data_IF_194697244984
#
_entry.id   IF_194697244984
#
_cell.length_a   1.000
_cell.length_b   1.000
_cell.length_c   1.000
_cell.angle_alpha   90.00
_cell.angle_beta   90.00
_cell.angle_gamma   90.00
#
_symmetry.space_group_name_H-M   'P 1'
#
loop_
_entity.id
_entity.type
_entity.pdbx_description
1 polymer ?
#
# COMPACT_ATOMS: atom_id res chain seq x y z
N UNK A 1 6.63 15.99 -2.74
CA UNK A 1 6.16 15.81 -3.90
C UNK A 1 6.01 14.57 -4.33
N UNK A 2 6.24 13.65 -3.66
CA UNK A 2 5.49 12.44 -3.75
C UNK A 2 5.27 11.80 -5.20
N UNK A 3 4.30 11.65 -5.77
CA UNK A 3 3.82 11.51 -7.20
C UNK A 3 4.15 12.11 -8.26
N UNK A 4 3.81 13.45 -8.09
CA UNK A 4 4.01 14.72 -8.75
C UNK A 4 4.88 14.44 -9.93
N UNK A 5 6.46 14.33 -9.56
CA UNK A 5 7.75 14.06 -10.88
C UNK A 5 7.09 12.74 -11.70
N UNK A 6 6.64 11.67 -11.01
CA UNK A 6 6.18 10.54 -12.06
C UNK A 6 5.37 10.97 -12.79
N UNK A 7 4.08 11.72 -12.36
CA UNK A 7 3.09 12.44 -13.04
C UNK A 7 3.59 13.42 -14.37
N UNK A 8 4.12 13.91 -13.82
CA UNK A 8 5.20 15.23 -14.68
C UNK A 8 5.67 14.60 -16.07
N UNK A 9 6.09 13.06 -15.62
CA UNK A 9 7.33 12.54 -17.08
C UNK A 9 5.98 11.75 -17.21
N UNK A 10 4.80 11.10 -16.70
CA UNK A 10 4.02 10.27 -17.37
C UNK A 10 2.71 10.76 -17.88
N UNK A 11 2.15 11.69 -17.47
CA UNK A 11 0.76 11.92 -17.82
C UNK A 11 1.04 13.24 -19.07
N UNK A 12 0.74 12.67 -20.30
CA UNK A 12 0.99 13.59 -21.46
C UNK A 12 -0.10 15.24 -21.15
N UNK A 13 -0.66 15.40 -20.75
CA UNK A 13 -1.73 15.99 -20.79
C UNK A 13 -2.05 17.04 -19.35
N UNK A 14 -2.28 18.29 -19.32
CA UNK A 14 -2.55 18.87 -18.21
C UNK A 14 -3.74 18.17 -17.45
N UNK A 15 -3.69 18.03 -15.84
CA UNK A 15 -4.19 17.79 -14.77
C UNK A 15 -4.14 17.97 -13.34
N UNK A 16 -4.59 17.55 -12.67
CA UNK A 16 -4.90 17.84 -11.20
C UNK A 16 -4.86 16.99 -10.11
N UNK A 17 -3.91 16.51 -9.56
CA UNK A 17 -4.11 16.09 -8.55
C UNK A 17 -4.72 16.44 -7.29
N UNK A 18 -5.54 15.07 -6.82
CA UNK A 18 -6.19 15.46 -5.39
C UNK A 18 -5.82 13.79 -4.87
N UNK A 19 -5.18 14.09 -3.47
CA UNK A 19 -4.98 13.16 -2.34
C UNK A 19 -6.24 12.32 -2.07
N UNK A 20 -6.19 11.19 -2.45
CA UNK A 20 -7.14 10.43 -1.72
C UNK A 20 -6.63 10.19 -0.12
N UNK A 21 -5.57 9.78 0.06
CA UNK A 21 -5.00 9.28 1.28
C UNK A 21 -3.11 8.93 1.24
N UNK A 22 -3.01 8.76 2.45
CA UNK A 22 -1.66 8.26 2.83
C UNK A 22 -2.20 7.13 3.33
N UNK A 23 -1.26 6.25 3.71
CA UNK A 23 -1.64 4.58 4.17
C UNK A 23 -0.38 4.09 4.52
N UNK A 24 -0.36 3.08 5.94
CA UNK A 24 0.94 2.64 6.44
C UNK A 24 1.08 1.09 4.97
N UNK A 25 2.39 0.84 5.04
CA UNK A 25 2.75 -0.15 4.24
C UNK A 25 3.45 -1.19 5.29
N UNK A 26 3.41 -2.73 4.94
CA UNK A 26 4.54 -3.22 5.89
C UNK A 26 4.17 -4.75 5.65
N UNK A 27 4.50 -5.68 6.31
CA UNK A 27 4.66 -6.94 7.09
C UNK A 27 3.34 -7.41 7.20
N UNK A 28 2.23 -8.03 6.57
CA UNK A 28 1.46 -9.00 7.31
C UNK A 28 2.14 -10.16 8.21
N UNK A 29 1.92 -10.46 9.28
CA UNK A 29 2.62 -11.49 9.68
C UNK A 29 1.17 -12.44 10.67
N UNK A 30 1.27 -13.41 10.90
CA UNK A 30 0.24 -14.19 11.91
C UNK A 30 0.23 -13.79 13.15
N UNK A 31 -1.27 -13.77 13.87
CA UNK A 31 -1.53 -13.39 14.83
C UNK A 31 -0.46 -13.91 15.63
N UNK A 32 -0.17 -12.80 16.74
CA UNK A 32 1.11 -12.85 17.80
C UNK A 32 2.52 -13.26 17.21
N UNK A 33 2.76 -13.19 15.47
CA UNK A 33 3.72 -13.33 15.50
C UNK A 33 4.78 -14.37 15.85
N UNK A 34 4.08 -15.03 15.49
CA UNK A 34 5.00 -17.04 16.20
C UNK A 34 6.51 -17.09 15.41
N UNK A 35 6.84 -15.89 14.02
CA UNK A 35 8.23 -16.34 13.89
C UNK A 35 8.75 -15.10 14.40
N UNK A 36 8.56 -13.71 15.44
CA UNK A 36 9.15 -13.11 15.65
C UNK A 36 9.66 -12.36 14.45
N UNK A 37 8.75 -11.92 13.26
CA UNK A 37 9.30 -11.47 12.05
C UNK A 37 9.52 -9.81 12.91
N UNK A 38 10.39 -8.81 12.53
CA UNK A 38 10.61 -7.28 12.89
C UNK A 38 10.84 -6.68 11.75
N UNK A 39 11.25 -7.09 10.47
CA UNK A 39 11.83 -6.59 9.54
C UNK A 39 12.60 -7.27 8.12
N UNK A 40 12.67 -6.01 7.05
CA UNK A 40 13.04 -7.17 6.18
C UNK A 40 14.17 -8.18 5.90
N UNK A 41 15.05 -7.49 6.91
CA UNK A 41 16.20 -8.75 6.66
C UNK A 41 15.74 -10.25 7.68
N UNK A 42 14.64 -10.37 8.18
CA UNK A 42 14.23 -11.42 8.74
C UNK A 42 13.46 -12.55 7.48
N UNK A 43 13.11 -11.49 6.48
CA UNK A 43 12.63 -12.64 5.45
C UNK A 43 13.60 -13.90 4.60
N UNK A 44 14.93 -13.09 4.95
CA UNK A 44 15.80 -14.11 4.66
C UNK A 44 16.47 -15.24 5.40
N UNK A 45 15.46 -15.12 6.95
CA UNK A 45 16.15 -16.42 7.72
C UNK A 45 15.24 -17.83 6.97
N UNK A 46 15.89 -19.16 7.52
CA UNK A 46 15.77 -20.33 6.54
C UNK A 46 13.97 -20.45 7.68
N UNK A 47 13.31 -21.34 7.10
CA UNK A 47 12.26 -22.12 7.37
C UNK A 47 11.36 -20.56 7.08
N UNK A 48 10.97 -19.36 6.92
CA UNK A 48 10.33 -17.97 6.75
C UNK A 48 10.05 -18.15 4.98
N UNK A 49 8.86 -18.42 5.27
CA UNK A 49 7.81 -18.22 3.44
C UNK A 49 7.22 -17.24 3.06
N UNK A 50 6.97 -16.32 2.16
CA UNK A 50 6.62 -15.15 1.97
C UNK A 50 5.34 -15.37 1.07
N UNK A 51 4.35 -14.89 0.75
CA UNK A 51 3.82 -14.48 -0.12
C UNK A 51 3.90 -12.78 -1.20
N UNK A 52 4.41 -12.58 -1.90
CA UNK A 52 4.26 -11.39 -2.84
C UNK A 52 2.80 -11.19 -3.79
N UNK A 53 3.10 -9.87 -4.10
CA UNK A 53 2.17 -9.20 -4.76
C UNK A 53 2.73 -9.42 -6.05
N UNK A 54 1.99 -8.86 -7.35
CA UNK A 54 2.30 -8.91 -8.79
C UNK A 54 3.61 -7.78 -9.47
N UNK A 55 4.02 -7.88 -10.26
CA UNK A 55 5.36 -7.02 -10.49
C UNK A 55 4.60 -6.37 -11.28
N UNK A 56 5.17 -4.63 -10.73
CA UNK A 56 4.54 -3.59 -10.64
C UNK A 56 3.34 -3.16 -9.86
N UNK A 57 2.76 -3.44 -9.01
CA UNK A 57 2.28 -2.98 -7.67
C UNK A 57 3.27 -2.29 -6.64
N UNK A 58 2.45 -1.06 -6.14
CA UNK A 58 3.46 -0.46 -5.23
C UNK A 58 3.84 -1.55 -3.85
N UNK A 59 3.28 -2.25 -3.57
CA UNK A 59 3.89 -3.23 -2.56
C UNK A 59 5.26 -4.12 -2.82
N UNK A 60 4.87 -4.48 -4.14
CA UNK A 60 6.33 -5.51 -4.60
C UNK A 60 6.98 -4.52 -5.10
N UNK A 61 7.36 -3.41 -5.08
CA UNK A 61 8.11 -2.48 -5.60
C UNK A 61 8.79 -1.98 -4.20
N UNK A 62 7.97 -1.49 -3.38
CA UNK A 62 8.42 -1.59 -1.89
C UNK A 62 9.29 -2.68 -1.30
N UNK A 63 8.62 -3.76 -1.88
CA UNK A 63 9.35 -5.23 -1.16
C UNK A 63 10.95 -5.21 -2.13
N UNK A 64 11.01 -4.97 -3.40
CA UNK A 64 12.33 -5.31 -3.94
C UNK A 64 13.29 -4.25 -3.70
N UNK A 65 12.91 -2.82 -3.48
CA UNK A 65 13.74 -1.65 -3.01
C UNK A 65 14.09 -1.93 -1.44
N UNK A 66 13.38 -2.66 -0.71
CA UNK A 66 13.80 -2.71 0.48
C UNK A 66 14.43 -3.81 0.90
N UNK A 67 14.32 -4.98 -0.14
CA UNK A 67 15.30 -5.92 -0.22
C UNK A 67 16.87 -5.66 -0.89
N UNK A 68 16.71 -5.01 -2.03
CA UNK A 68 17.97 -3.93 -2.35
C UNK A 68 18.62 -3.01 -1.40
N UNK A 69 18.04 -2.26 -0.75
CA UNK A 69 18.62 -1.61 0.38
C UNK A 69 18.96 -2.34 1.33
N UNK A 70 18.77 -3.73 1.72
CA UNK A 70 19.24 -4.15 2.54
C UNK A 70 20.40 -5.42 2.45
N UNK A 71 21.02 -5.28 0.45
CA UNK A 71 21.31 -6.30 0.22
C UNK A 71 21.26 -7.94 0.26
N UNK A 72 19.86 -8.24 0.18
CA UNK A 72 19.26 -9.51 0.34
C UNK A 72 18.59 -9.74 -1.23
N UNK A 73 19.24 -10.66 -2.11
CA UNK A 73 18.70 -11.36 -3.22
C UNK A 73 17.24 -11.71 -2.34
N UNK A 74 17.20 -11.46 -3.95
CA UNK A 74 15.37 -12.48 -3.86
C UNK A 74 15.38 -13.38 -4.09
N UNK A 75 16.42 -14.26 -4.72
CA UNK A 75 16.08 -15.56 -4.84
C UNK A 75 16.94 -16.64 -3.67
N UNK A 76 16.96 -15.80 -2.40
CA UNK A 76 16.94 -16.38 -1.04
C UNK A 76 15.79 -16.48 -0.09
N UNK A 77 14.61 -15.80 -1.09
CA UNK A 77 13.51 -15.70 -0.36
C UNK A 77 12.46 -17.03 -0.63
N UNK A 78 12.15 -17.41 0.07
CA UNK A 78 11.16 -18.70 -0.29
C UNK A 78 9.83 -18.27 0.01
N UNK A 79 9.17 -18.56 -1.47
CA UNK A 79 7.86 -17.83 -1.60
C UNK A 79 8.24 -16.85 -2.44
N UNK A 80 8.83 -16.20 -2.95
CA UNK A 80 9.32 -14.53 -3.65
C UNK A 80 8.30 -14.70 -4.67
N UNK A 81 8.16 -16.01 -5.69
CA UNK A 81 7.39 -15.67 -6.93
C UNK A 81 6.02 -16.62 -6.64
N UNK A 82 5.65 -16.73 -5.39
CA UNK A 82 4.20 -16.78 -4.83
C UNK A 82 2.86 -15.83 -5.08
N UNK A 83 2.50 -15.46 -5.69
CA UNK A 83 2.16 -14.20 -6.05
C UNK A 83 0.60 -14.03 -5.61
N UNK A 84 -0.02 -13.38 -5.02
CA UNK A 84 -1.45 -12.64 -4.42
C UNK A 84 -1.78 -11.64 -5.51
N UNK A 85 -3.12 -11.58 -5.54
CA UNK A 85 -4.00 -10.53 -6.07
C UNK A 85 -4.36 -9.56 -5.64
N UNK A 86 -4.04 -9.11 -4.43
CA UNK A 86 -4.63 -7.96 -3.59
C UNK A 86 -4.09 -8.25 -1.92
N UNK A 87 -3.91 -7.24 -2.06
CA UNK A 87 -3.75 -6.44 0.13
C UNK A 87 -4.38 -7.81 0.44
N UNK A 88 -5.55 -7.53 0.26
CA UNK A 88 -6.47 -8.56 1.15
C UNK A 88 -6.04 -10.26 1.29
N UNK A 89 -5.76 -10.91 -0.29
CA UNK A 89 -5.40 -12.29 -0.44
C UNK A 89 -4.39 -12.16 0.10
N UNK A 90 -3.19 -11.33 0.40
CA UNK A 90 -1.84 -11.26 1.07
C UNK A 90 -1.98 -11.75 2.30
N UNK A 91 -3.09 -10.84 3.21
CA UNK A 91 -3.64 -10.96 4.54
C UNK A 91 -3.76 -12.72 4.82
N UNK A 92 -4.77 -13.10 3.84
CA UNK A 92 -5.60 -14.58 3.71
C UNK A 92 -5.10 -15.42 3.80
N UNK A 93 -3.53 -15.02 2.62
CA UNK A 93 -2.45 -16.45 2.91
C UNK A 93 -1.53 -16.79 3.94
N UNK A 94 -1.86 -15.74 4.20
CA UNK A 94 -0.91 -15.46 5.65
C UNK A 94 -1.60 -15.89 6.87
N UNK A 95 -2.95 -15.55 7.41
CA UNK A 95 -3.73 -16.05 7.98
C UNK A 95 -4.22 -17.52 8.22
N UNK A 96 -4.07 -18.50 6.86
CA UNK A 96 -4.28 -19.65 6.79
C UNK A 96 -3.28 -20.86 6.76
N UNK A 97 -2.13 -19.51 7.29
CA UNK A 97 -0.58 -20.38 7.35
C UNK A 97 0.13 -20.81 5.84
N UNK A 98 -0.55 -20.54 4.81
CA UNK A 98 0.74 -20.74 3.69
C UNK A 98 1.64 -20.17 3.18
N UNK A 99 1.77 -18.77 3.65
CA UNK A 99 3.23 -18.24 3.72
C UNK A 99 3.35 -17.44 5.65
N UNK A 100 4.47 -17.04 6.11
CA UNK A 100 4.40 -16.43 7.18
C UNK A 100 4.47 -15.24 7.02
N UNK A 101 4.90 -14.59 6.05
CA UNK A 101 4.45 -12.98 5.79
C UNK A 101 4.25 -12.74 4.56
N UNK A 102 3.96 -11.57 4.05
CA UNK A 102 3.42 -10.73 3.00
C UNK A 102 3.57 -8.98 2.94
N UNK A 103 3.78 -8.56 1.89
CA UNK A 103 3.84 -6.80 1.84
C UNK A 103 2.30 -6.61 1.90
N UNK A 104 1.90 -5.80 2.80
CA UNK A 104 0.08 -5.04 2.49
C UNK A 104 -0.06 -4.22 2.92
N UNK A 105 -0.64 -3.24 2.66
CA UNK A 105 -1.44 -2.27 3.60
C UNK A 105 -1.85 -2.95 5.06
N UNK A 106 -1.88 -1.92 6.05
CA UNK A 106 -2.12 -2.18 7.71
C UNK A 106 -3.77 -2.85 7.47
N UNK A 107 -4.55 -2.22 6.63
CA UNK A 107 -5.97 -2.42 6.56
C UNK A 107 -6.36 -3.63 6.99
N UNK A 108 -5.47 -4.35 5.75
CA UNK A 108 -5.78 -5.70 5.60
C UNK A 108 -5.31 -6.91 6.54
N UNK A 109 -4.38 -6.37 7.15
CA UNK A 109 -4.00 -6.91 8.86
C UNK A 109 -5.36 -6.74 9.54
N UNK A 110 -5.44 -5.56 9.68
CA UNK A 110 -6.71 -5.38 10.77
C UNK A 110 -7.78 -6.29 10.58
N UNK A 111 -8.25 -6.54 9.31
CA UNK A 111 -9.42 -6.81 8.46
C UNK A 111 -9.77 -8.48 9.02
N UNK A 112 -8.11 -8.63 8.44
CA UNK A 112 -8.36 -10.61 9.45
C UNK A 112 -7.69 -10.45 10.69
N UNK A 113 -7.52 -9.88 11.63
CA UNK A 113 -7.28 -9.80 12.84
C UNK A 113 -5.39 -10.29 13.18
N UNK A 114 -4.88 -10.00 12.18
CA UNK A 114 -3.03 -10.58 12.05
C UNK A 114 -2.25 -9.39 12.55
N UNK A 115 -0.92 -9.30 12.65
CA UNK A 115 -0.40 -8.35 13.27
C UNK A 115 0.14 -7.57 11.95
N UNK A 116 0.95 -6.77 12.48
CA UNK A 116 1.53 -5.92 11.07
C UNK A 116 2.53 -5.44 11.91
N UNK A 117 3.94 -5.20 10.99
CA UNK A 117 5.03 -4.44 10.79
C UNK A 117 5.53 -3.82 10.16
N UNK A 118 5.00 -2.35 10.45
CA UNK A 118 5.53 -0.85 9.94
C UNK A 118 6.75 -0.99 8.34
N UNK A 119 6.80 -0.54 7.39
CA UNK A 119 7.92 -0.48 6.78
C UNK A 119 8.14 0.82 6.32
N UNK A 120 6.53 1.26 6.05
CA UNK A 120 7.05 2.74 5.42
C UNK A 120 5.36 3.24 5.44
N UNK A 121 5.20 4.51 4.60
CA UNK A 121 3.95 5.01 4.22
C UNK A 121 3.40 5.26 2.80
N UNK A 122 3.03 5.01 1.67
CA UNK A 122 2.76 5.59 1.00
C UNK A 122 1.33 6.80 0.51
N UNK A 123 1.53 7.34 -0.23
CA UNK A 123 0.20 8.47 -0.77
C UNK A 123 -0.61 7.76 -1.70
N UNK A 124 -1.71 7.75 -1.78
CA UNK A 124 -2.45 7.16 -3.07
C UNK A 124 -3.11 9.00 -3.33
N UNK A 125 -3.06 9.07 -4.59
CA UNK A 125 -3.00 10.54 -5.25
C UNK A 125 -4.25 10.17 -6.57
N UNK A 126 -5.41 11.01 -6.74
CA UNK A 126 -6.37 10.69 -8.15
C UNK A 126 -5.42 11.53 -9.17
N UNK A 127 -5.38 11.26 -10.17
CA UNK A 127 -4.72 12.21 -11.49
C UNK A 127 -6.12 12.48 -12.21
N UNK A 128 -6.37 13.70 -12.69
CA UNK A 128 -7.98 14.08 -12.91
C UNK A 128 -7.40 14.91 -13.72
N UNK A 129 -7.82 14.23 -15.49
CA UNK A 129 -7.60 14.72 -16.56
C UNK A 129 -8.01 16.86 -16.49
N UNK A 130 -7.50 18.02 -16.77
CA UNK A 130 -8.57 19.31 -16.49
C UNK A 130 -9.77 19.26 -17.49
N UNK A 131 -9.42 18.53 -18.60
CA UNK A 131 -11.00 18.51 -19.00
C UNK A 131 -11.77 17.99 -18.47
N UNK A 132 -11.62 17.49 -17.39
CA UNK A 132 -12.71 16.60 -16.83
C UNK A 132 -13.08 17.42 -15.40
N UNK A 133 -12.69 18.08 -15.12
CA UNK A 133 -12.53 18.51 -13.54
C UNK A 133 -13.91 19.22 -13.83
N UNK A 134 -14.13 19.99 -14.99
CA UNK A 134 -15.63 20.36 -14.69
C UNK A 134 -17.03 19.78 -15.08
N UNK A 135 -16.85 18.38 -15.25
CA UNK A 135 -18.05 17.37 -15.55
C UNK A 135 -18.25 17.37 -13.99
N UNK A 136 -19.79 16.34 -14.20
CA UNK A 136 -20.60 16.32 -12.90
C UNK A 136 -19.93 15.16 -12.02
N UNK A 137 -19.62 14.18 -12.89
CA UNK A 137 -19.07 12.84 -11.94
C UNK A 137 -17.74 13.15 -11.03
N UNK A 138 -16.76 14.07 -11.93
CA UNK A 138 -15.78 14.34 -10.84
C UNK A 138 -16.08 15.39 -9.44
N UNK A 139 -17.28 16.27 -10.12
CA UNK A 139 -17.53 17.00 -8.38
C UNK A 139 -18.26 16.13 -8.02
N UNK A 140 -18.90 15.84 -8.09
CA UNK A 140 -19.29 14.53 -7.44
C UNK A 140 -18.60 13.43 -6.12
N UNK A 141 -17.18 12.99 -7.04
CA UNK A 141 -16.06 11.96 -6.63
C UNK A 141 -15.67 13.10 -5.30
N UNK A 142 -15.40 14.63 -5.90
CA UNK A 142 -14.51 15.53 -5.23
C UNK A 142 -14.94 15.99 -3.50
N UNK A 143 -16.44 16.01 -4.19
CA UNK A 143 -17.45 16.31 -3.15
C UNK A 143 -17.55 15.09 -2.24
N UNK A 144 -17.59 13.90 -2.72
CA UNK A 144 -17.32 12.51 -2.19
C UNK A 144 -16.28 12.40 -0.82
N UNK A 145 -14.97 12.96 -1.46
CA UNK A 145 -14.00 12.52 -0.88
C UNK A 145 -13.81 13.78 0.25
N UNK A 146 -14.27 15.07 0.33
CA UNK A 146 -14.43 16.27 1.22
C UNK A 146 -15.38 15.66 2.09
N UNK A 147 -16.61 14.51 1.83
CA UNK A 147 -17.58 14.25 2.78
C UNK A 147 -17.02 13.79 4.06
N UNK A 148 -17.79 14.30 5.22
CA UNK A 148 -17.22 13.56 6.93
C UNK A 148 -17.52 11.74 7.00
N UNK A 149 -18.75 11.46 6.29
CA UNK A 149 -19.02 10.53 5.93
C UNK A 149 -18.17 9.12 5.56
N UNK A 150 -17.85 9.59 4.31
CA UNK A 150 -16.94 9.07 3.67
C UNK A 150 -15.18 8.94 4.60
N UNK A 151 -14.59 10.09 5.26
CA UNK A 151 -13.78 10.24 5.93
C UNK A 151 -13.64 9.40 7.22
N UNK A 152 -15.06 9.27 7.34
CA UNK A 152 -15.08 8.19 8.91
C UNK A 152 -15.15 6.80 8.23
N UNK A 153 -15.54 6.66 7.46
CA UNK A 153 -15.71 5.15 6.76
C UNK A 153 -14.28 5.07 6.90
N UNK A 154 -13.32 5.63 6.19
CA UNK A 154 -12.02 5.20 5.72
C UNK A 154 -11.40 4.67 6.78
N UNK A 155 -11.38 6.29 7.59
CA UNK A 155 -10.38 6.20 8.83
C UNK A 155 -10.95 4.29 10.08
N UNK A 156 -12.02 4.46 9.61
CA UNK A 156 -12.66 2.91 10.60
C UNK A 156 -12.03 2.24 10.13
N UNK A 157 -11.26 2.13 8.82
CA UNK A 157 -10.28 0.56 8.50
C UNK A 157 -9.50 0.77 9.20
N UNK A 158 -8.81 1.54 9.42
CA UNK A 158 -7.27 1.99 10.36
C UNK A 158 -6.28 1.64 9.21
N UNK A 159 -5.37 2.71 9.77
CA UNK A 159 -3.86 2.41 9.18
C UNK A 159 -4.23 3.71 7.49
N UNK A 160 -5.06 4.48 7.42
CA UNK A 160 -5.43 5.25 6.38
C UNK A 160 -5.14 7.01 7.32
N UNK A 161 -4.68 7.96 7.23
CA UNK A 161 -4.52 9.12 7.10
C UNK A 161 -5.41 9.91 6.49
N UNK A 162 -6.31 10.47 6.64
CA UNK A 162 -7.05 11.41 5.69
C UNK A 162 -6.70 12.69 5.97
N UNK A 163 -6.23 12.95 6.32
CA UNK A 163 -6.09 14.61 6.83
C UNK A 163 -5.73 15.55 5.57
N UNK A 164 -5.12 15.06 4.57
CA UNK A 164 -5.25 15.37 2.69
C UNK A 164 -6.52 14.94 1.92
N UNK A 165 -7.35 14.30 2.47
CA UNK A 165 -7.94 13.61 1.45
C UNK A 165 -9.02 14.94 1.02
N UNK A 166 -9.02 14.57 -0.48
CA UNK A 166 -9.88 15.28 -1.39
C UNK A 166 -8.99 16.89 -1.64
N UNK A 167 -7.95 17.21 -0.65
CA UNK A 167 -6.95 18.61 -0.95
C UNK A 167 -5.67 17.79 -2.13
N UNK A 168 -5.51 18.89 -2.90
CA UNK A 168 -4.73 19.08 -3.92
C UNK A 168 -3.24 18.92 -3.04
N UNK A 169 -2.39 18.33 -3.22
CA UNK A 169 -0.76 18.05 -2.55
C UNK A 169 -0.14 19.28 -3.04
N UNK A 170 0.38 20.03 -1.68
CA UNK A 170 0.97 21.47 -1.67
C UNK A 170 2.35 21.19 -2.22
N UNK A 171 2.65 21.96 -3.01
CA UNK A 171 3.66 22.07 -4.17
C UNK A 171 5.05 22.41 -3.26
N UNK A 172 5.79 21.87 -2.30
CA UNK A 172 6.75 22.39 -1.87
C UNK A 172 8.03 23.18 -2.87
#
# INVERSE_FOLDING_TARGET
LYNLPAIARIVPFPSTVVTFAVWDQGLVVARGNPKAIRGIEDLARPGIAIVNREPGSGSRVLLDESLTAAGIPSGLLAGYDRVAASHLSVAEVVGIGLADVGVAVKAAAIALGLDFVPLGQERYDLVIPNHFLNGEAVAELLTALRSPNLQRQVEALGGYDIACMGLEPAVA
#
